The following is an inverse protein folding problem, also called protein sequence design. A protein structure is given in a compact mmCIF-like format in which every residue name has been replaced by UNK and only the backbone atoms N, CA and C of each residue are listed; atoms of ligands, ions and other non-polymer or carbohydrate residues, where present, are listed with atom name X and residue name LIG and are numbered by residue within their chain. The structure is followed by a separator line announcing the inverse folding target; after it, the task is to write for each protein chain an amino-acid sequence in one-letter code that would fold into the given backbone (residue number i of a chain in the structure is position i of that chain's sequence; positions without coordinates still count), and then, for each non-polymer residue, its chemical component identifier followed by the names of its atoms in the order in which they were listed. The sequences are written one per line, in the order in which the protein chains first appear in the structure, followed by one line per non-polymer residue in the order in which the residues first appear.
data_IF_345746349533
#
_entry.id   IF_345746349533
#
_cell.length_a   1.000
_cell.length_b   1.000
_cell.length_c   1.000
_cell.angle_alpha   90.00
_cell.angle_beta   90.00
_cell.angle_gamma   90.00
#
_symmetry.space_group_name_H-M   'P 1'
#
loop_
_entity.id
_entity.type
_entity.pdbx_description
1 polymer ?
#
# COMPACT_ATOMS: atom_id res chain seq x y z
N UNK A 1 -15.16 5.26 17.04
CA UNK A 1 -14.12 5.66 16.36
C UNK A 1 -13.39 4.73 16.12
N UNK A 2 -12.72 4.36 15.20
CA UNK A 2 -11.36 3.52 15.07
C UNK A 2 -9.96 4.37 15.09
N UNK A 3 -9.47 4.15 16.35
CA UNK A 3 -8.12 5.27 16.57
C UNK A 3 -7.22 4.30 15.70
N UNK A 4 -6.77 3.27 14.95
CA UNK A 4 -6.11 3.04 14.05
C UNK A 4 -6.05 4.19 12.82
N UNK A 5 -7.25 3.92 12.36
CA UNK A 5 -7.61 5.13 11.23
C UNK A 5 -7.30 6.42 11.86
N UNK A 6 -7.30 7.29 12.35
CA UNK A 6 -7.00 8.06 12.80
C UNK A 6 -4.85 8.20 12.96
N UNK A 7 -4.32 6.83 13.72
CA UNK A 7 -3.24 7.38 13.51
C UNK A 7 -2.46 6.67 12.32
N UNK A 8 -3.01 6.60 11.15
CA UNK A 8 -2.82 6.11 9.42
C UNK A 8 -2.86 7.43 9.51
N UNK A 9 -4.00 8.50 9.32
CA UNK A 9 -4.25 9.54 9.07
C UNK A 9 -3.30 10.57 8.95
N UNK A 10 -3.16 10.89 10.81
CA UNK A 10 -1.88 11.81 11.14
C UNK A 10 -0.37 11.33 11.07
N UNK A 11 0.15 9.87 10.46
CA UNK A 11 1.37 9.38 9.88
C UNK A 11 1.78 10.33 8.31
N UNK A 12 0.51 9.78 7.49
CA UNK A 12 0.08 10.50 6.19
C UNK A 12 0.37 12.32 6.39
N UNK A 13 -0.74 12.72 6.91
CA UNK A 13 -0.44 13.74 7.19
C UNK A 13 1.14 14.59 7.54
N UNK A 14 1.52 13.79 8.46
CA UNK A 14 2.95 14.70 9.07
C UNK A 14 4.24 13.81 7.69
N UNK A 15 3.52 12.50 7.20
CA UNK A 15 4.62 12.74 6.10
C UNK A 15 4.36 13.65 4.62
N UNK A 16 3.26 14.23 4.29
CA UNK A 16 2.78 15.20 3.30
C UNK A 16 3.36 16.15 3.32
N UNK A 17 2.57 17.15 4.81
CA UNK A 17 2.39 18.28 4.82
C UNK A 17 3.55 19.66 4.72
N UNK A 18 5.25 18.51 4.71
CA UNK A 18 6.47 19.62 4.08
C UNK A 18 6.50 19.63 2.60
N UNK A 19 5.99 18.38 1.96
CA UNK A 19 5.97 18.89 0.64
C UNK A 19 5.06 19.39 0.04
N UNK A 20 3.49 18.90 0.50
CA UNK A 20 2.57 19.34 -0.23
C UNK A 20 1.75 20.97 0.17
N UNK A 21 2.01 21.30 1.11
CA UNK A 21 1.84 22.52 2.05
C UNK A 21 2.03 23.71 1.36
N UNK A 22 1.68 24.84 1.52
CA UNK A 22 2.24 25.78 0.87
C UNK A 22 2.47 26.80 2.07
N UNK A 23 2.03 26.47 2.98
CA UNK A 23 2.08 26.95 4.88
C UNK A 23 2.51 26.06 5.83
N UNK A 24 3.93 25.28 5.74
CA UNK A 24 3.82 23.72 6.29
C UNK A 24 4.30 23.82 7.49
N UNK A 25 4.78 25.18 8.50
CA UNK A 25 4.73 25.47 9.98
C UNK A 25 2.92 25.38 10.50
N UNK A 26 2.33 26.18 9.71
CA UNK A 26 0.96 26.40 9.74
C UNK A 26 -0.02 25.02 9.82
N UNK A 27 -0.22 24.25 8.67
CA UNK A 27 -0.59 22.75 9.10
C UNK A 27 0.68 21.79 9.72
N UNK A 28 1.02 21.89 9.89
CA UNK A 28 1.72 21.13 11.25
C UNK A 28 1.28 21.57 12.82
N UNK A 29 1.13 22.60 13.08
CA UNK A 29 0.45 23.22 14.31
C UNK A 29 -0.49 22.62 14.63
N UNK A 30 -1.42 22.60 13.24
CA UNK A 30 -2.99 22.22 12.91
C UNK A 30 -2.98 20.42 13.22
N UNK A 31 -1.93 20.38 12.82
CA UNK A 31 -1.65 18.58 12.95
C UNK A 31 -1.34 18.21 14.13
N UNK A 32 -0.55 19.03 14.98
CA UNK A 32 -0.02 18.80 16.69
C UNK A 32 -1.13 18.92 17.83
N UNK A 33 -2.21 20.62 17.23
CA UNK A 33 -3.53 20.42 17.68
C UNK A 33 -4.56 19.44 17.20
N UNK A 34 -4.48 18.74 16.27
CA UNK A 34 -5.52 17.60 16.32
C UNK A 34 -4.56 16.51 17.44
N UNK A 35 -3.89 15.82 17.30
CA UNK A 35 -3.06 14.72 17.93
C UNK A 35 -3.61 14.89 19.61
N UNK A 36 -2.83 16.66 19.95
CA UNK A 36 -2.84 17.12 21.58
C UNK A 36 -4.76 16.91 21.82
N UNK A 37 -6.01 16.45 21.16
CA UNK A 37 -7.14 16.58 21.12
C UNK A 37 -7.28 15.11 21.79
N UNK A 38 -6.63 13.97 21.82
CA UNK A 38 -6.55 12.82 22.06
C UNK A 38 -6.45 12.70 23.44
N UNK A 39 -7.94 12.33 24.13
CA UNK A 39 -7.47 12.50 25.55
C UNK A 39 -7.55 10.60 25.84
N UNK A 40 -5.87 10.18 25.76
CA UNK A 40 -5.60 8.83 25.81
C UNK A 40 -5.99 8.39 27.47
N UNK A 41 -5.81 9.38 28.57
CA UNK A 41 -6.06 9.46 29.97
C UNK A 41 -6.91 8.83 30.42
N UNK A 42 -8.27 9.21 29.62
CA UNK A 42 -9.64 8.58 29.47
C UNK A 42 -9.44 7.73 29.68
N UNK A 43 -8.45 6.65 29.10
CA UNK A 43 -8.73 5.13 29.03
C UNK A 43 -8.47 4.70 30.76
N UNK A 44 -7.58 5.31 31.35
CA UNK A 44 -7.22 5.11 32.50
C UNK A 44 -8.31 4.88 33.73
N UNK A 45 -9.47 5.17 33.36
CA UNK A 45 -10.38 5.00 33.77
C UNK A 45 -10.76 3.60 34.76
N UNK A 46 -10.98 3.20 35.70
CA UNK A 46 -10.55 1.74 36.39
C UNK A 46 -12.75 1.45 36.33
N UNK A 47 -13.50 2.25 36.04
CA UNK A 47 -14.92 2.19 35.91
C UNK A 47 -15.09 1.73 34.31
N UNK A 48 -14.42 1.94 33.32
CA UNK A 48 -14.94 1.74 32.40
C UNK A 48 -15.69 2.64 31.42
N UNK A 49 -16.16 3.54 32.22
CA UNK A 49 -17.18 5.16 31.81
C UNK A 49 -15.71 5.57 30.62
N UNK A 50 -14.68 5.65 31.47
CA UNK A 50 -13.49 6.52 30.13
C UNK A 50 -13.67 6.45 28.93
N UNK A 51 -14.45 5.33 28.14
CA UNK A 51 -14.52 4.68 26.87
C UNK A 51 -15.05 6.19 25.76
N UNK A 52 -16.43 6.39 26.58
CA UNK A 52 -16.98 7.96 25.89
C UNK A 52 -16.25 9.09 25.49
N UNK A 53 -15.79 9.20 26.81
CA UNK A 53 -14.72 10.31 26.91
C UNK A 53 -13.36 10.31 25.80
N UNK A 54 -13.06 9.08 25.47
CA UNK A 54 -11.82 8.96 24.58
C UNK A 54 -12.22 8.72 22.87
N UNK A 55 -13.94 8.02 23.07
CA UNK A 55 -14.15 8.64 21.69
C UNK A 55 -14.66 9.72 21.20
N UNK A 56 -15.03 10.48 22.27
CA UNK A 56 -15.68 11.91 22.37
C UNK A 56 -14.02 13.07 21.52
N UNK A 57 -13.33 12.08 22.42
CA UNK A 57 -12.13 13.53 22.30
C UNK A 57 -11.25 13.08 20.75
N UNK A 58 -11.48 11.69 20.25
CA UNK A 58 -10.84 10.95 19.47
C UNK A 58 -11.71 11.84 17.46
N UNK A 59 -13.24 11.72 17.97
CA UNK A 59 -14.02 12.46 16.97
C UNK A 59 -13.87 14.36 16.91
N UNK A 60 -13.39 14.59 17.70
CA UNK A 60 -12.75 16.11 18.13
C UNK A 60 -11.48 16.49 17.43
N UNK A 61 -10.65 15.33 17.39
CA UNK A 61 -9.54 15.34 16.67
C UNK A 61 -9.50 15.42 15.01
N UNK A 62 -10.42 13.89 14.74
CA UNK A 62 -10.15 14.20 13.57
C UNK A 62 -10.87 14.74 12.82
N UNK A 63 -12.24 15.88 13.41
CA UNK A 63 -12.85 16.63 12.98
C UNK A 63 -11.76 18.10 13.07
N UNK A 64 -10.09 17.53 13.53
CA UNK A 64 -9.49 18.95 13.59
C UNK A 64 -8.77 18.77 12.26
N UNK A 65 -8.21 17.72 12.08
CA UNK A 65 -7.14 16.99 11.07
C UNK A 65 -8.30 17.26 9.94
N UNK A 66 -9.77 17.24 9.87
CA UNK A 66 -10.53 16.45 8.52
C UNK A 66 -10.35 18.37 7.92
N UNK A 67 -10.09 19.70 8.51
CA UNK A 67 -9.08 20.50 7.89
C UNK A 67 -8.16 20.87 6.70
N UNK A 68 -7.73 19.76 7.21
CA UNK A 68 -6.09 19.33 6.28
C UNK A 68 -6.37 18.72 4.98
N UNK A 69 -7.64 18.23 4.76
CA UNK A 69 -7.86 17.44 4.08
C UNK A 69 -8.09 17.59 2.14
N UNK A 70 -8.34 19.21 2.41
CA UNK A 70 -8.28 20.04 1.41
C UNK A 70 -6.78 20.70 0.42
N UNK A 71 -5.65 20.34 1.46
CA UNK A 71 -4.38 20.91 1.15
C UNK A 71 -3.72 19.19 0.85
N UNK A 72 -4.56 17.93 1.35
CA UNK A 72 -3.85 16.65 1.68
C UNK A 72 -4.12 16.28 -0.09
N UNK A 73 -5.17 16.16 -0.42
CA UNK A 73 -6.00 15.83 -1.56
C UNK A 73 -5.80 16.88 -3.32
N UNK A 74 -5.03 17.36 -3.13
CA UNK A 74 -3.86 17.84 -4.05
C UNK A 74 -3.43 16.95 -4.73
N UNK A 75 -3.29 16.30 -4.76
CA UNK A 75 -2.12 14.86 -5.16
C UNK A 75 -2.79 13.92 -5.41
N UNK A 76 -2.77 13.50 -6.52
CA UNK A 76 -3.16 11.42 -6.59
C UNK A 76 -1.93 10.88 -6.85
N UNK A 77 -1.81 9.86 -6.01
CA UNK A 77 -0.84 9.21 -5.89
C UNK A 77 -0.70 7.53 -6.68
N UNK A 78 -0.11 7.05 -7.52
CA UNK A 78 -0.48 6.04 -8.27
C UNK A 78 0.47 4.80 -7.79
N UNK A 79 0.12 3.89 -7.07
CA UNK A 79 1.51 2.89 -6.34
C UNK A 79 0.66 1.50 -7.65
N UNK A 80 1.98 0.73 -7.50
CA UNK A 80 2.23 -0.47 -8.15
C UNK A 80 3.04 -1.57 -7.49
N UNK A 81 2.67 -2.60 -7.29
CA UNK A 81 3.68 -3.76 -6.69
C UNK A 81 4.81 -4.28 -7.98
N UNK A 82 5.83 -4.22 -7.85
CA UNK A 82 6.80 -4.55 -8.56
C UNK A 82 7.47 -5.20 -7.89
N UNK A 83 8.59 -6.16 -8.38
CA UNK A 83 9.90 -6.72 -8.31
C UNK A 83 11.09 -6.74 -8.95
N UNK A 84 12.38 -6.30 -9.06
CA UNK A 84 12.99 -6.27 -9.74
C UNK A 84 13.69 -7.46 -9.07
N UNK A 85 14.59 -8.78 -10.16
CA UNK A 85 15.01 -9.56 -10.23
C UNK A 85 16.34 -9.30 -11.10
N UNK A 86 17.57 -9.83 -10.73
CA UNK A 86 18.65 -9.92 -11.41
C UNK A 86 18.58 -11.31 -12.07
N UNK A 87 18.60 -11.56 -13.11
CA UNK A 87 18.66 -12.65 -13.74
C UNK A 87 19.79 -13.82 -13.73
N UNK A 88 21.02 -12.66 -13.54
CA UNK A 88 22.31 -13.87 -13.25
C UNK A 88 22.76 -12.87 -12.30
N UNK A 89 23.19 -12.27 -10.98
CA UNK A 89 23.96 -11.96 -10.28
C UNK A 89 25.52 -12.72 -9.47
N UNK A 90 24.90 -12.36 -8.21
CA UNK A 90 25.71 -13.66 -7.24
C UNK A 90 25.48 -14.80 -6.63
N UNK A 91 24.59 -15.48 -7.63
CA UNK A 91 23.78 -17.26 -7.80
C UNK A 91 23.42 -17.18 -9.59
N UNK A 92 23.24 -18.68 -9.00
CA UNK A 92 23.49 -19.67 -10.59
C UNK A 92 21.51 -18.86 -11.12
N UNK A 93 21.56 -19.05 -12.64
CA UNK A 93 20.06 -18.77 -12.93
C UNK A 93 19.07 -20.04 -13.25
N UNK A 94 19.31 -20.74 -12.39
CA UNK A 94 18.41 -22.01 -12.13
C UNK A 94 17.53 -21.37 -10.71
N UNK A 95 18.50 -20.38 -9.95
CA UNK A 95 18.12 -20.27 -8.56
C UNK A 95 17.28 -18.82 -8.72
N UNK A 96 17.52 -18.04 -10.06
CA UNK A 96 16.84 -16.87 -10.16
C UNK A 96 15.30 -17.79 -10.60
N UNK A 97 15.29 -18.78 -11.30
CA UNK A 97 14.20 -18.94 -11.60
C UNK A 97 13.07 -19.46 -10.53
N UNK A 98 13.32 -19.97 -9.45
CA UNK A 98 12.74 -20.46 -8.21
C UNK A 98 12.43 -19.12 -7.47
N UNK A 99 13.36 -18.06 -7.60
CA UNK A 99 12.79 -16.76 -7.17
C UNK A 99 11.89 -16.20 -7.86
N UNK A 100 11.91 -16.88 -9.41
CA UNK A 100 10.71 -15.79 -10.15
C UNK A 100 9.67 -16.55 -9.83
N UNK A 101 9.22 -17.82 -9.28
CA UNK A 101 8.78 -18.55 -9.50
C UNK A 101 7.55 -18.32 -7.99
N UNK A 102 8.68 -18.07 -6.63
CA UNK A 102 7.94 -17.94 -5.32
C UNK A 102 7.89 -16.36 -5.57
N UNK A 103 7.99 -15.53 -6.03
CA UNK A 103 7.49 -13.90 -6.29
C UNK A 103 6.20 -14.11 -7.04
N UNK A 104 6.41 -14.35 -7.76
CA UNK A 104 4.95 -14.60 -9.37
C UNK A 104 3.89 -15.42 -8.73
N UNK A 105 3.99 -16.38 -7.61
CA UNK A 105 3.33 -16.85 -6.67
C UNK A 105 2.79 -16.28 -5.84
N UNK A 106 3.45 -15.31 -5.32
CA UNK A 106 3.07 -14.50 -3.78
C UNK A 106 2.08 -13.04 -4.71
N UNK A 107 2.36 -12.45 -5.62
CA UNK A 107 1.83 -11.51 -6.70
C UNK A 107 0.51 -12.03 -6.84
N UNK A 108 0.62 -13.43 -7.43
CA UNK A 108 -0.71 -13.91 -8.29
C UNK A 108 -1.79 -14.15 -6.88
N UNK A 109 -1.55 -14.78 -5.66
CA UNK A 109 -2.04 -14.52 -4.57
C UNK A 109 -2.82 -13.07 -3.65
N UNK A 110 -1.50 -12.21 -4.04
CA UNK A 110 -1.93 -10.82 -3.62
C UNK A 110 -2.84 -10.25 -4.45
N UNK A 111 -3.36 -10.64 -5.72
CA UNK A 111 -3.85 -10.04 -6.55
C UNK A 111 -5.28 -10.94 -6.53
N UNK A 112 -5.57 -11.59 -5.95
CA UNK A 112 -6.89 -12.93 -5.57
C UNK A 112 -7.30 -12.13 -4.44
N UNK A 113 -6.60 -11.94 -3.32
CA UNK A 113 -6.56 -11.38 -2.27
C UNK A 113 -7.09 -10.04 -2.27
N UNK A 114 -6.36 -9.14 -2.66
CA UNK A 114 -6.58 -7.29 -2.75
C UNK A 114 -7.39 -6.68 -3.82
N UNK A 115 -8.23 -6.72 -3.93
CA UNK A 115 -8.80 -6.31 -5.53
C UNK A 115 -8.40 -5.06 -6.04
N UNK A 116 -7.57 -3.83 -5.32
CA UNK A 116 -6.78 -3.47 -5.88
C UNK A 116 -5.40 -3.18 -6.25
N UNK A 117 -4.57 -4.82 -5.37
CA UNK A 117 -3.61 -4.30 -6.07
C UNK A 117 -3.33 -4.87 -7.06
N UNK A 118 -2.27 -4.29 -8.08
CA UNK A 118 -1.64 -4.16 -9.24
C UNK A 118 -0.20 -4.38 -9.22
N UNK A 119 -0.07 -5.60 -10.16
CA UNK A 119 1.40 -5.76 -9.99
C UNK A 119 2.37 -5.87 -11.78
N UNK A 120 3.00 -5.09 -11.16
CA UNK A 120 4.17 -4.91 -13.02
C UNK A 120 5.95 -5.74 -12.81
N UNK A 121 5.62 -6.45 -14.29
CA UNK A 121 7.22 -7.09 -14.07
C UNK A 121 7.62 -6.60 -15.17
N UNK A 122 9.17 -6.22 -15.31
CA UNK A 122 9.87 -5.67 -16.74
C UNK A 122 10.29 -6.93 -17.21
N UNK A 123 10.80 -8.37 -16.88
CA UNK A 123 11.40 -8.78 -17.62
C UNK A 123 10.24 -9.79 -18.21
N UNK A 124 10.42 -9.78 -19.69
CA UNK A 124 9.32 -11.14 -20.01
C UNK A 124 10.18 -12.36 -20.33
N UNK A 125 11.74 -12.92 -20.06
CA UNK A 125 12.13 -13.81 -20.19
C UNK A 125 11.66 -14.73 -18.71
N UNK A 126 11.15 -14.11 -18.04
CA UNK A 126 10.68 -14.75 -16.49
C UNK A 126 9.20 -15.15 -16.56
N UNK A 127 8.62 -15.06 -17.77
CA UNK A 127 7.28 -15.58 -17.92
C UNK A 127 7.44 -16.90 -19.12
N UNK A 128 8.50 -16.64 -19.80
CA UNK A 128 9.25 -17.87 -20.36
C UNK A 128 9.40 -19.11 -19.07
N UNK A 129 10.42 -18.82 -18.40
CA UNK A 129 10.51 -19.76 -17.41
C UNK A 129 9.82 -20.21 -16.53
N UNK A 130 8.13 -19.47 -16.59
CA UNK A 130 7.18 -19.44 -15.46
C UNK A 130 6.59 -20.92 -16.83
N UNK A 131 6.62 -20.43 -17.84
CA UNK A 131 5.96 -21.38 -19.03
C UNK A 131 6.65 -22.49 -19.02
N UNK A 132 7.64 -22.99 -19.32
CA UNK A 132 8.58 -23.52 -19.35
C UNK A 132 8.81 -24.56 -18.05
N UNK A 133 8.89 -24.25 -17.05
CA UNK A 133 9.78 -24.60 -15.81
C UNK A 133 7.92 -24.58 -14.75
N UNK A 134 7.72 -24.37 -14.33
CA UNK A 134 6.19 -24.09 -13.58
C UNK A 134 4.63 -24.01 -14.71
N UNK A 135 4.23 -24.56 -15.78
CA UNK A 135 2.72 -24.38 -16.49
C UNK A 135 1.72 -23.92 -15.79
N UNK A 136 1.72 -24.98 -14.46
CA UNK A 136 0.49 -24.47 -13.48
C UNK A 136 0.64 -23.06 -13.28
N UNK A 137 1.30 -22.28 -12.64
CA UNK A 137 1.15 -21.26 -11.85
C UNK A 137 1.33 -20.18 -13.52
N UNK A 138 2.19 -20.61 -14.82
CA UNK A 138 1.54 -19.42 -15.51
C UNK A 138 0.32 -19.54 -15.93
N UNK A 139 -0.45 -20.71 -16.71
CA UNK A 139 -1.94 -20.52 -16.67
C UNK A 139 -2.69 -19.94 -15.20
N UNK A 140 -2.50 -19.84 -14.37
CA UNK A 140 -2.96 -19.38 -12.95
C UNK A 140 -2.72 -18.00 -13.72
N UNK A 141 -1.62 -16.91 -13.77
CA UNK A 141 -1.18 -15.85 -13.99
C UNK A 141 -2.36 -15.72 -15.48
N UNK A 142 -1.75 -16.01 -16.71
CA UNK A 142 -2.89 -15.88 -17.76
C UNK A 142 -4.29 -16.41 -17.37
N UNK A 143 -4.83 -16.58 -16.30
CA UNK A 143 -6.52 -16.28 -15.71
C UNK A 143 -6.60 -15.17 -15.18
N UNK A 144 -5.53 -15.30 -14.03
CA UNK A 144 -5.43 -13.77 -13.81
C UNK A 144 -5.56 -12.32 -14.49
N UNK A 145 -4.72 -12.45 -15.04
CA UNK A 145 -4.90 -11.25 -16.72
C UNK A 145 -6.04 -10.80 -17.55
N UNK A 146 -6.54 -12.17 -17.83
CA UNK A 146 -8.05 -12.24 -18.27
C UNK A 146 -8.99 -12.07 -17.39
N UNK A 147 -9.01 -12.05 -16.09
CA UNK A 147 -10.35 -11.83 -15.03
C UNK A 147 -9.97 -10.56 -14.57
N UNK A 148 -8.67 -9.78 -14.28
CA UNK A 148 -8.28 -8.54 -14.15
C UNK A 148 -7.58 -7.82 -14.81
N UNK A 149 -8.37 -7.07 -15.79
CA UNK A 149 -7.62 -6.11 -16.83
C UNK A 149 -7.26 -4.86 -16.24
N UNK A 150 -5.46 -5.82 -16.61
CA UNK A 150 -4.41 -4.35 -16.30
C UNK A 150 -4.34 -4.57 -14.54
N UNK A 151 -4.38 -5.18 -13.99
CA UNK A 151 -4.04 -5.89 -12.53
C UNK A 151 -2.69 -6.44 -12.61
N UNK A 152 -2.43 -7.17 -13.76
CA UNK A 152 -1.35 -7.87 -13.79
C UNK A 152 0.02 -7.61 -15.14
N UNK A 153 0.50 -6.28 -15.09
CA UNK A 153 1.36 -5.85 -16.39
C UNK A 153 2.52 -6.56 -16.28
N UNK A 154 2.90 -6.88 -17.86
CA UNK A 154 4.41 -7.32 -18.41
C UNK A 154 4.91 -5.97 -19.09
N UNK A 155 5.60 -5.07 -18.15
CA UNK A 155 5.90 -3.40 -18.22
C UNK A 155 6.78 -3.53 -19.63
N UNK A 156 8.12 -4.87 -20.02
CA UNK A 156 8.84 -4.92 -20.78
C UNK A 156 8.38 -5.75 -21.68
N UNK A 157 7.74 -5.66 -22.63
CA UNK A 157 7.63 -6.84 -24.16
C UNK A 157 8.57 -7.64 -24.82
N UNK A 158 7.54 -8.87 -24.34
CA UNK A 158 8.07 -9.92 -25.64
C UNK A 158 6.68 -10.81 -25.63
N UNK A 159 6.08 -10.49 -27.11
CA UNK A 159 5.33 -10.64 -27.81
C UNK A 159 5.29 -11.91 -28.30
N UNK A 160 4.99 -13.51 -27.60
CA UNK A 160 5.11 -14.16 -28.85
C UNK A 160 3.20 -14.19 -28.69
N UNK A 161 2.51 -13.66 -29.52
CA UNK A 161 1.40 -14.09 -30.56
C UNK A 161 2.02 -14.47 -31.67
#
# INVERSE_FOLDING_TARGET
PNPNDFVQEVLGAQALIPTLSKHPAKDQATLEKAVGKVDIQALDDPSGAGQKTFDASLRAAQQQLASLKPMLRQVTFHETGNSHIDAAWLWPRSETVDVVHRTFGTAAQLIQEYPKYTYTQSAAQYNAWMADKYPELDDEIKKLIKAAAGRWSAACGWSRT
#
